data_IF_519195344657
#
_entry.id   IF_519195344657
#
_cell.length_a   1.000
_cell.length_b   1.000
_cell.length_c   1.000
_cell.angle_alpha   90.00
_cell.angle_beta   90.00
_cell.angle_gamma   90.00
#
_symmetry.space_group_name_H-M   'P 1'
#
loop_
_entity.id
_entity.type
_entity.pdbx_description
1 polymer ?
#
# COMPACT_ATOMS: atom_id res chain seq x y z
N UNK A 1 14.95 6.84 19.57
CA UNK A 1 14.88 5.64 18.75
C UNK A 1 13.17 4.50 19.17
N UNK A 2 12.63 4.86 20.36
CA UNK A 2 11.53 3.31 20.79
C UNK A 2 10.29 4.02 19.72
N UNK A 3 10.00 5.52 19.53
CA UNK A 3 9.28 6.19 18.56
C UNK A 3 9.19 6.10 17.25
N UNK A 4 10.36 6.10 16.82
CA UNK A 4 11.20 5.76 15.31
C UNK A 4 10.56 3.81 14.61
N UNK A 5 10.55 3.20 15.66
CA UNK A 5 10.59 1.66 15.26
C UNK A 5 9.06 1.17 15.62
N UNK A 6 8.66 2.13 16.54
CA UNK A 6 6.72 1.83 16.38
C UNK A 6 6.28 2.34 14.99
N UNK A 7 6.61 3.64 14.26
CA UNK A 7 6.25 4.30 13.28
C UNK A 7 6.73 3.74 12.25
N UNK A 8 7.74 2.64 12.03
CA UNK A 8 8.15 2.06 11.05
C UNK A 8 7.21 0.72 11.19
N UNK A 9 6.83 0.00 12.33
CA UNK A 9 6.34 -1.07 12.34
C UNK A 9 4.42 -0.78 11.79
N UNK A 10 4.43 0.45 12.47
CA UNK A 10 2.61 0.67 12.16
C UNK A 10 2.71 1.37 10.50
N UNK A 11 3.64 1.96 9.82
CA UNK A 11 3.25 1.46 8.42
C UNK A 11 3.85 0.54 7.62
N UNK A 12 4.51 -0.19 8.20
CA UNK A 12 4.51 -1.98 7.49
C UNK A 12 2.91 -2.51 7.70
N UNK A 13 2.62 -2.55 9.13
CA UNK A 13 1.03 -3.13 9.00
C UNK A 13 0.14 -2.85 8.21
N UNK A 14 0.17 -1.22 8.04
CA UNK A 14 -0.55 -0.33 7.10
C UNK A 14 -0.35 -1.15 5.63
N UNK A 15 0.51 -1.29 5.16
CA UNK A 15 0.98 -1.17 3.77
C UNK A 15 0.95 -2.72 3.69
N UNK A 16 1.05 -4.32 4.62
CA UNK A 16 0.29 -5.21 4.99
C UNK A 16 -1.30 -5.51 4.35
N UNK A 17 -2.13 -4.57 5.41
CA UNK A 17 -3.12 -4.59 5.85
C UNK A 17 -4.12 -4.10 4.25
N UNK A 18 -3.03 -2.91 3.99
CA UNK A 18 -3.64 -2.17 2.60
C UNK A 18 -3.66 -3.43 1.52
N UNK A 19 -2.30 -4.19 0.99
CA UNK A 19 -2.11 -5.15 0.18
C UNK A 19 -3.00 -5.82 0.29
N UNK A 20 -3.54 -6.80 1.34
CA UNK A 20 -4.39 -7.38 1.49
C UNK A 20 -6.00 -7.29 1.10
N UNK A 21 -6.59 -6.10 1.72
CA UNK A 21 -7.46 -5.31 1.09
C UNK A 21 -7.47 -5.15 -0.12
N UNK A 22 -6.76 -4.62 -0.84
CA UNK A 22 -6.74 -4.61 -2.97
C UNK A 22 -6.86 -6.25 -3.31
N UNK A 23 -5.78 -7.08 -3.00
CA UNK A 23 -6.71 -8.31 -3.49
C UNK A 23 -7.88 -8.87 -3.02
N UNK A 24 -8.70 -8.81 -1.41
CA UNK A 24 -9.67 -9.09 -1.22
C UNK A 24 -10.78 -8.07 -2.47
N UNK A 25 -10.31 -6.71 -2.68
CA UNK A 25 -11.53 -5.62 -3.62
C UNK A 25 -11.35 -6.60 -5.01
N UNK A 26 -10.14 -6.89 -5.33
CA UNK A 26 -9.72 -7.32 -6.77
C UNK A 26 -10.87 -8.79 -6.58
N UNK A 27 -10.72 -9.47 -5.78
CA UNK A 27 -11.29 -10.59 -6.48
C UNK A 27 -13.12 -10.57 -6.27
N UNK A 28 -13.40 -9.45 -5.83
CA UNK A 28 -14.70 -9.07 -5.40
C UNK A 28 -14.92 -8.65 -6.78
N UNK A 29 -13.97 -7.66 -7.72
CA UNK A 29 -14.47 -6.86 -8.66
C UNK A 29 -13.97 -8.52 -9.60
N UNK A 30 -13.64 -9.11 -9.82
CA UNK A 30 -13.82 -10.63 -11.06
C UNK A 30 -14.68 -11.43 -11.01
N UNK A 31 -15.14 -11.64 -9.16
CA UNK A 31 -16.62 -12.38 -9.17
C UNK A 31 -17.64 -11.53 -9.56
N UNK A 32 -18.01 -10.48 -9.71
CA UNK A 32 -18.87 -9.33 -10.05
C UNK A 32 -19.10 -9.25 -11.73
N UNK A 33 -17.83 -9.02 -11.93
CA UNK A 33 -17.53 -8.99 -13.85
C UNK A 33 -17.65 -10.41 -13.79
N UNK A 34 -17.73 -11.50 -13.45
CA UNK A 34 -17.94 -13.22 -14.05
C UNK A 34 -19.31 -13.39 -14.04
N UNK A 35 -20.46 -12.53 -12.90
CA UNK A 35 -21.62 -12.58 -12.71
C UNK A 35 -22.14 -11.84 -13.61
N UNK A 36 -21.86 -10.70 -14.09
CA UNK A 36 -22.40 -9.45 -15.11
C UNK A 36 -22.43 -10.45 -16.33
N UNK A 37 -21.35 -11.06 -16.90
CA UNK A 37 -21.22 -11.81 -17.99
C UNK A 37 -22.46 -12.66 -18.32
N UNK A 38 -22.37 -13.54 -16.99
CA UNK A 38 -23.41 -14.50 -16.96
C UNK A 38 -24.71 -14.60 -16.90
N UNK A 39 -25.57 -13.49 -16.42
CA UNK A 39 -26.53 -12.49 -16.49
C UNK A 39 -26.66 -11.72 -17.72
N UNK A 40 -25.76 -11.86 -18.59
CA UNK A 40 -26.12 -10.81 -19.83
C UNK A 40 -26.61 -11.64 -20.92
N UNK A 41 -25.62 -12.90 -20.62
CA UNK A 41 -25.73 -13.89 -21.61
C UNK A 41 -27.73 -14.70 -21.53
N UNK A 42 -28.15 -14.64 -20.53
CA UNK A 42 -30.00 -14.91 -20.60
C UNK A 42 -30.91 -13.75 -20.25
N UNK A 43 -30.31 -12.62 -19.91
CA UNK A 43 -31.20 -11.29 -19.30
C UNK A 43 -31.46 -10.39 -20.25
N UNK A 44 -32.23 -10.08 -20.77
CA UNK A 44 -32.66 -9.02 -21.86
C UNK A 44 -33.43 -8.04 -21.86
N UNK A 45 -33.73 -6.42 -22.09
CA UNK A 45 -34.65 -5.55 -21.70
C UNK A 45 -34.56 -4.60 -21.10
N UNK A 46 -35.16 -3.42 -20.99
CA UNK A 46 -34.78 -2.03 -20.26
C UNK A 46 -34.55 -2.10 -18.66
N UNK A 47 -34.80 -3.45 -17.69
CA UNK A 47 -33.63 -3.31 -16.73
C UNK A 47 -32.73 -4.19 -16.91
N UNK A 48 -32.21 -4.87 -17.76
CA UNK A 48 -31.25 -5.35 -18.13
C UNK A 48 -29.88 -4.47 -18.27
N UNK A 49 -30.38 -3.32 -19.06
CA UNK A 49 -29.92 -2.32 -19.51
C UNK A 49 -29.77 -1.23 -17.79
N UNK A 50 -30.26 -0.64 -17.26
CA UNK A 50 -29.98 -0.27 -16.06
C UNK A 50 -29.59 -0.90 -14.97
N UNK A 51 -29.56 -2.31 -14.52
CA UNK A 51 -28.79 -2.81 -13.85
C UNK A 51 -27.07 -3.26 -14.76
N UNK A 52 -27.18 -3.20 -16.00
CA UNK A 52 -25.73 -2.96 -16.57
C UNK A 52 -24.88 -1.46 -16.08
N UNK A 53 -25.83 -0.74 -16.39
CA UNK A 53 -25.07 0.85 -16.00
C UNK A 53 -24.69 0.69 -14.54
N UNK A 54 -25.62 -0.03 -13.60
CA UNK A 54 -25.54 0.34 -12.23
C UNK A 54 -24.16 -0.06 -11.85
N UNK A 55 -24.04 -1.60 -12.06
CA UNK A 55 -22.73 -2.55 -12.60
C UNK A 55 -21.63 -1.79 -13.20
N UNK A 56 -21.71 -1.12 -14.15
CA UNK A 56 -20.56 -0.42 -14.40
C UNK A 56 -20.13 0.76 -13.87
N UNK A 57 -21.25 1.32 -13.07
CA UNK A 57 -20.42 2.38 -12.19
C UNK A 57 -19.89 2.03 -10.80
N UNK A 58 -20.29 1.23 -10.00
CA UNK A 58 -19.84 0.05 -9.23
C UNK A 58 -18.16 -0.34 -9.36
N UNK A 59 -18.31 -1.01 -10.43
CA UNK A 59 -16.99 -1.47 -10.81
C UNK A 59 -15.95 -0.92 -10.98
N UNK A 60 -16.41 0.81 -11.59
CA UNK A 60 -15.63 1.90 -12.00
C UNK A 60 -15.34 2.41 -10.41
N UNK A 61 -16.21 2.73 -9.07
CA UNK A 61 -15.97 2.77 -8.02
C UNK A 61 -14.84 2.07 -7.24
N UNK A 62 -14.78 0.66 -7.29
CA UNK A 62 -14.16 -0.57 -6.88
C UNK A 62 -12.89 -0.34 -7.52
N UNK A 63 -12.60 0.09 -8.68
CA UNK A 63 -11.24 0.59 -9.32
C UNK A 63 -10.62 1.94 -8.88
N UNK A 64 -11.43 2.83 -8.77
CA UNK A 64 -10.73 4.35 -7.81
C UNK A 64 -10.86 3.23 -6.54
N UNK A 65 -11.40 2.90 -5.34
CA UNK A 65 -10.90 2.31 -4.00
C UNK A 65 -9.70 1.72 -4.74
N UNK A 66 -9.53 1.08 -4.84
CA UNK A 66 -7.92 -0.32 -5.65
C UNK A 66 -7.20 0.82 -6.20
N UNK A 67 -7.22 1.59 -6.72
CA UNK A 67 -6.17 2.54 -7.47
C UNK A 67 -5.25 3.56 -5.77
N UNK A 68 -6.35 3.71 -5.28
CA UNK A 68 -6.29 4.30 -3.70
C UNK A 68 -5.33 3.81 -2.95
N UNK A 69 -5.77 2.50 -2.57
CA UNK A 69 -5.13 1.72 -1.41
C UNK A 69 -3.40 0.92 -2.39
N UNK A 70 -3.59 1.19 -3.46
CA UNK A 70 -1.91 1.00 -4.17
C UNK A 70 -1.16 2.66 -4.05
N UNK A 71 -1.63 3.71 -3.76
CA UNK A 71 -1.48 5.03 -3.79
C UNK A 71 -0.69 5.17 -2.14
N UNK A 72 -1.68 4.62 -1.06
CA UNK A 72 -0.81 4.46 0.33
C UNK A 72 -0.07 3.04 0.15
N UNK A 73 -0.19 2.36 -0.17
CA UNK A 73 0.56 1.16 0.18
C UNK A 73 2.21 1.97 -0.54
N UNK A 74 2.22 2.51 -1.45
CA UNK A 74 3.45 3.22 -2.10
C UNK A 74 3.64 4.33 -1.23
N UNK A 75 3.28 5.39 -0.31
CA UNK A 75 3.00 6.25 0.79
C UNK A 75 3.95 5.65 2.03
N UNK A 76 3.31 4.33 2.33
CA UNK A 76 4.02 3.53 3.82
C UNK A 76 4.98 3.22 3.34
N UNK A 77 5.41 2.33 1.99
CA UNK A 77 7.01 2.31 2.00
C UNK A 77 7.72 2.92 1.36
N UNK A 78 7.56 4.10 0.59
CA UNK A 78 8.20 5.27 0.75
C UNK A 78 8.73 6.04 1.84
N UNK A 79 7.85 6.12 3.12
CA UNK A 79 7.70 7.01 4.23
C UNK A 79 8.99 5.71 4.94
N UNK A 80 8.44 4.38 5.00
CA UNK A 80 9.56 3.65 5.83
C UNK A 80 11.02 3.80 4.75
N UNK A 81 11.20 3.99 3.70
CA UNK A 81 12.43 3.83 3.32
C UNK A 81 13.18 5.38 3.55
N UNK A 82 12.29 6.45 3.68
CA UNK A 82 13.16 7.62 3.72
C UNK A 82 13.83 7.50 5.45
N UNK A 83 12.94 6.69 6.30
CA UNK A 83 13.01 6.78 7.54
C UNK A 83 14.33 5.82 8.21
N UNK A 84 14.29 5.04 7.09
CA UNK A 84 15.66 4.20 6.99
C UNK A 84 16.79 5.25 6.53
N UNK A 85 16.90 5.87 5.15
CA UNK A 85 17.97 6.85 4.83
C UNK A 85 18.37 7.56 5.86
N UNK A 86 17.40 8.13 6.79
CA UNK A 86 17.66 9.45 7.78
C UNK A 86 18.75 8.53 8.91
N UNK A 87 18.20 7.21 9.13
CA UNK A 87 19.06 6.33 10.21
C UNK A 87 20.15 6.29 9.54
N UNK A 88 20.43 5.73 8.80
CA UNK A 88 22.00 5.21 8.17
C UNK A 88 22.46 6.72 8.08
N UNK A 89 22.41 7.88 7.87
CA UNK A 89 22.80 8.83 7.73
C UNK A 89 23.13 9.17 8.97
N UNK A 90 22.50 8.94 10.21
CA UNK A 90 22.78 9.62 11.83
C UNK A 90 23.63 8.48 12.20
N UNK A 91 23.46 7.19 11.57
CA UNK A 91 24.94 6.05 12.09
C UNK A 91 26.48 6.72 11.59
N UNK A 92 26.38 7.17 9.97
CA UNK A 92 27.95 7.62 9.43
C UNK A 92 28.02 8.55 9.99
N UNK A 93 27.45 9.86 10.60
CA UNK A 93 27.53 10.70 10.97
C UNK A 93 28.16 10.72 12.59
N UNK A 94 27.67 10.02 13.34
CA UNK A 94 27.40 9.50 14.74
C UNK A 94 28.90 8.91 14.73
N UNK A 95 29.31 7.76 13.47
CA UNK A 95 30.34 7.13 13.98
C UNK A 95 31.25 8.07 13.17
N UNK A 96 31.64 8.86 12.58
CA UNK A 96 32.70 9.88 12.18
C UNK A 96 32.57 10.78 13.22
N UNK A 97 31.87 11.26 14.14
CA UNK A 97 32.29 12.35 14.83
C UNK A 97 32.49 11.48 15.80
N UNK A 98 32.01 9.79 16.47
CA UNK A 98 33.10 9.16 17.23
C UNK A 98 34.91 9.01 17.22
N UNK A 99 35.04 9.11 15.96
CA UNK A 99 36.41 8.51 15.56
C UNK A 99 37.09 9.72 15.39
N UNK A 100 36.09 10.97 15.22
CA UNK A 100 37.27 12.55 15.75
C UNK A 100 37.21 12.75 17.56
N UNK A 101 36.65 12.16 18.12
CA UNK A 101 36.49 12.42 19.76
C UNK A 101 37.71 11.29 20.42
N UNK A 102 37.29 10.65 19.38
CA UNK A 102 38.24 9.43 20.08
C UNK A 102 39.55 8.93 19.10
N UNK A 103 40.20 9.69 18.41
CA UNK A 103 41.42 9.14 17.89
C UNK A 103 42.71 8.14 18.04
N UNK A 104 42.20 8.02 19.44
CA UNK A 104 43.77 6.89 19.76
C UNK A 104 42.92 5.16 19.93
N UNK A 105 41.38 5.11 19.57
CA UNK A 105 41.20 3.65 19.77
C UNK A 105 41.08 3.11 18.27
N UNK A 106 41.92 3.40 17.16
CA UNK A 106 41.87 2.87 16.11
C UNK A 106 43.17 1.98 15.89
N UNK A 107 43.94 1.90 16.62
CA UNK A 107 45.41 1.28 16.92
C UNK A 107 45.60 0.14 18.09
N UNK A 108 45.03 -1.14 18.07
CA UNK A 108 45.31 -2.20 18.89
C UNK A 108 44.41 -2.97 17.88
#
# INVERSE_FOLDING_TARGET
MSTMRNTDEANRIASEAMTEAHGRCDSVYVRVDAARDALRAGWQGGASNTYSEALVLWLEELRLITNGMSRMVETFGGTVQSMHAVEDTNTLEGSALISQLNPNQASS
#
